data_IF_890765703834
#
_entry.id   IF_890765703834
#
_cell.length_a   1.000
_cell.length_b   1.000
_cell.length_c   1.000
_cell.angle_alpha   90.00
_cell.angle_beta   90.00
_cell.angle_gamma   90.00
#
_symmetry.space_group_name_H-M   'P 1'
#
loop_
_entity.id
_entity.type
_entity.pdbx_description
1 polymer ?
#
# COMPACT_ATOMS: atom_id res chain seq x y z
N UNK A 1 -20.58 -8.46 1.58
CA UNK A 1 -19.90 -7.65 0.74
C UNK A 1 -18.46 -6.95 1.83
N UNK A 2 -18.78 -6.86 3.03
CA UNK A 2 -18.04 -6.40 4.11
C UNK A 2 -15.95 -7.07 3.63
N UNK A 3 -16.19 -8.47 3.79
CA UNK A 3 -15.21 -9.24 3.76
C UNK A 3 -14.14 -8.90 2.14
N UNK A 4 -14.62 -9.16 1.12
CA UNK A 4 -14.65 -8.63 0.05
C UNK A 4 -13.69 -7.34 0.10
N UNK A 5 -14.62 -6.11 0.69
CA UNK A 5 -13.51 -5.13 0.51
C UNK A 5 -12.83 -5.28 1.63
N UNK A 6 -12.51 -5.60 2.30
CA UNK A 6 -11.40 -5.72 3.36
C UNK A 6 -10.29 -6.87 2.46
N UNK A 7 -10.37 -7.81 1.49
CA UNK A 7 -9.66 -8.14 0.84
C UNK A 7 -9.26 -7.66 -0.06
N UNK A 8 -9.76 -6.44 -1.05
CA UNK A 8 -9.34 -5.87 -2.20
C UNK A 8 -7.95 -4.87 -1.36
N UNK A 9 -8.40 -4.07 -0.18
CA UNK A 9 -7.32 -3.42 0.73
C UNK A 9 -5.57 -4.28 0.39
N UNK A 10 -5.57 -5.43 0.46
CA UNK A 10 -5.20 -6.60 0.20
C UNK A 10 -4.47 -6.74 -0.63
N UNK A 11 -5.61 -7.00 -1.92
CA UNK A 11 -5.09 -7.12 -2.66
C UNK A 11 -4.01 -5.91 -3.61
N UNK A 12 -4.94 -4.66 -3.36
CA UNK A 12 -4.23 -3.59 -4.11
C UNK A 12 -2.92 -3.30 -3.12
N UNK A 13 -2.52 -3.44 -1.87
CA UNK A 13 -0.99 -3.45 -1.51
C UNK A 13 0.33 -4.34 -1.45
N UNK A 14 -0.61 -5.85 -2.42
CA UNK A 14 0.15 -6.61 -2.97
C UNK A 14 0.87 -6.02 -4.62
N UNK A 15 -0.33 -5.70 -5.22
CA UNK A 15 0.33 -4.83 -6.62
C UNK A 15 1.04 -3.75 -6.47
N UNK A 16 0.74 -3.26 -5.78
CA UNK A 16 1.58 -1.76 -4.89
C UNK A 16 3.42 -2.14 -4.31
N UNK A 17 3.26 -3.35 -3.41
CA UNK A 17 4.44 -4.27 -3.67
C UNK A 17 5.40 -4.66 -4.12
N UNK A 18 4.27 -4.98 -5.22
CA UNK A 18 5.14 -5.70 -6.90
C UNK A 18 5.65 -4.67 -7.53
N UNK A 19 5.30 -3.47 -7.81
CA UNK A 19 5.19 -2.61 -8.53
C UNK A 19 6.49 -1.90 -7.78
N UNK A 20 6.53 -1.19 -6.59
CA UNK A 20 7.92 -0.79 -5.91
C UNK A 20 9.01 -1.96 -5.50
N UNK A 21 8.61 -3.00 -5.70
CA UNK A 21 10.29 -4.21 -5.48
C UNK A 21 10.71 -3.82 -6.39
N UNK A 22 10.14 -4.18 -7.83
CA UNK A 22 10.68 -4.22 -9.51
C UNK A 22 11.42 -2.47 -9.45
N UNK A 23 10.58 -1.21 -9.24
CA UNK A 23 11.00 -0.08 -9.31
C UNK A 23 12.78 0.06 -8.33
N UNK A 24 12.57 -0.14 -7.23
CA UNK A 24 13.58 0.08 -6.06
C UNK A 24 14.87 -0.79 -6.57
N UNK A 25 14.44 -2.10 -6.82
CA UNK A 25 15.42 -2.95 -7.27
C UNK A 25 16.68 -2.60 -8.72
N UNK A 26 15.35 -2.06 -9.31
CA UNK A 26 16.41 -1.59 -10.80
C UNK A 26 16.73 0.11 -10.86
N UNK A 27 16.18 0.35 -9.62
CA UNK A 27 16.90 1.61 -9.38
C UNK A 27 18.46 1.75 -8.71
N UNK A 28 18.24 0.38 -7.91
CA UNK A 28 19.50 0.14 -7.02
C UNK A 28 21.08 -0.14 -8.15
N UNK A 29 20.31 -0.41 -9.30
CA UNK A 29 21.24 -1.44 -10.35
C UNK A 29 21.66 -0.60 -11.12
N UNK A 30 20.65 0.66 -11.88
CA UNK A 30 20.89 1.35 -13.31
C UNK A 30 21.47 2.37 -12.44
N UNK A 31 22.52 2.76 -13.31
CA UNK A 31 23.35 3.60 -13.47
C UNK A 31 22.78 4.60 -14.36
N UNK A 32 22.89 6.02 -14.49
CA UNK A 32 22.38 7.17 -15.51
C UNK A 32 22.61 8.36 -15.08
N UNK A 33 23.42 9.43 -15.62
CA UNK A 33 23.58 10.54 -15.60
C UNK A 33 25.61 10.77 -15.42
N UNK A 34 25.36 11.96 -14.74
CA UNK A 34 26.90 12.34 -14.67
C UNK A 34 27.10 12.87 -13.23
N UNK A 35 27.95 12.40 -12.79
CA UNK A 35 28.46 13.00 -11.25
C UNK A 35 29.25 14.10 -11.99
N UNK A 36 29.61 15.06 -11.10
CA UNK A 36 30.98 15.89 -11.09
C UNK A 36 32.17 15.55 -11.54
N UNK A 37 32.49 13.66 -10.83
CA UNK A 37 33.72 13.41 -11.04
C UNK A 37 33.58 12.36 -12.14
N UNK A 38 32.32 12.56 -13.69
CA UNK A 38 31.87 11.89 -14.79
C UNK A 38 32.22 10.89 -14.93
N UNK A 39 31.96 9.97 -13.22
CA UNK A 39 31.05 8.41 -13.38
C UNK A 39 29.76 8.49 -13.17
N UNK A 40 28.85 7.90 -13.59
CA UNK A 40 27.74 7.56 -13.59
C UNK A 40 27.53 7.25 -11.97
N UNK A 41 26.26 7.98 -11.91
CA UNK A 41 25.38 7.25 -10.25
C UNK A 41 23.81 6.68 -11.15
N UNK A 42 24.10 5.86 -9.49
CA UNK A 42 23.28 4.66 -9.33
C UNK A 42 21.70 5.64 -9.38
N UNK A 43 20.88 5.74 -9.77
CA UNK A 43 19.61 6.43 -10.11
C UNK A 43 18.53 6.70 -8.52
N UNK A 44 18.94 5.26 -8.12
CA UNK A 44 18.29 5.26 -6.31
C UNK A 44 19.30 6.37 -5.63
N UNK A 45 20.29 6.82 -5.57
CA UNK A 45 20.77 8.16 -4.90
C UNK A 45 20.23 9.21 -5.25
N UNK A 46 19.93 9.38 -6.24
CA UNK A 46 19.01 10.90 -6.55
C UNK A 46 17.98 11.43 -5.55
N UNK A 47 17.61 12.28 -5.09
CA UNK A 47 16.98 12.77 -3.97
C UNK A 47 15.25 12.44 -4.60
N UNK A 48 15.06 12.75 -6.08
CA UNK A 48 14.13 13.09 -6.67
C UNK A 48 13.74 11.78 -6.77
N UNK A 49 14.25 10.78 -7.18
CA UNK A 49 13.86 9.05 -6.89
C UNK A 49 13.32 8.82 -5.78
N UNK A 50 14.46 9.25 -4.63
CA UNK A 50 14.08 8.62 -3.70
C UNK A 50 12.31 8.78 -3.09
N UNK A 51 12.46 10.17 -3.12
CA UNK A 51 11.06 10.97 -3.20
C UNK A 51 9.63 10.23 -3.92
N UNK A 52 10.12 9.90 -4.87
CA UNK A 52 8.86 8.67 -5.31
C UNK A 52 8.88 7.27 -4.76
N UNK A 53 10.06 6.83 -5.08
CA UNK A 53 10.07 5.35 -4.39
C UNK A 53 9.62 5.20 -2.98
N UNK A 54 10.36 6.58 -1.82
CA UNK A 54 9.81 5.92 -0.55
C UNK A 54 8.69 6.10 -0.15
N UNK A 55 8.15 7.29 -0.15
CA UNK A 55 6.62 6.89 0.40
C UNK A 55 5.54 6.07 -0.73
N UNK A 56 5.82 5.26 -1.92
CA UNK A 56 5.19 4.47 -2.53
C UNK A 56 5.57 2.93 -1.50
N UNK A 57 6.55 2.74 -1.65
CA UNK A 57 7.09 1.61 -0.17
C UNK A 57 6.20 1.60 0.98
N UNK A 58 6.26 2.89 1.96
CA UNK A 58 5.58 3.64 3.22
C UNK A 58 4.28 3.31 3.10
N UNK A 59 3.36 3.65 1.69
CA UNK A 59 2.50 3.82 1.62
C UNK A 59 2.01 2.02 1.48
N UNK A 60 2.77 0.77 0.89
CA UNK A 60 2.23 -0.71 0.64
C UNK A 60 2.33 -0.77 2.65
N UNK A 61 3.37 -0.41 3.18
CA UNK A 61 3.53 -1.23 4.86
C UNK A 61 2.21 -0.63 5.44
N UNK A 62 1.55 0.52 4.83
CA UNK A 62 0.54 1.11 5.51
C UNK A 62 -0.46 0.13 5.40
N UNK A 63 -0.78 -0.13 4.01
CA UNK A 63 -1.63 -0.53 3.78
C UNK A 63 -2.06 -2.03 4.55
N UNK A 64 -1.06 -2.95 4.05
CA UNK A 64 -1.11 -4.08 4.46
C UNK A 64 -1.02 -4.16 6.37
N UNK A 65 -0.48 -3.12 7.28
CA UNK A 65 -1.01 -2.84 8.17
C UNK A 65 -2.38 -2.54 8.67
N UNK A 66 -2.97 -2.16 8.04
CA UNK A 66 -4.53 -1.60 7.61
C UNK A 66 -5.16 -2.89 7.25
N UNK A 67 -4.96 -3.47 6.64
CA UNK A 67 -5.69 -4.57 6.31
C UNK A 67 -5.62 -5.71 7.56
N UNK A 68 -4.46 -5.90 8.01
CA UNK A 68 -4.39 -6.53 8.99
C UNK A 68 -5.18 -6.41 10.30
N UNK A 69 -5.34 -5.46 10.34
CA UNK A 69 -5.98 -5.15 11.45
C UNK A 69 -7.50 -4.62 11.73
N UNK A 70 -8.05 -4.58 10.27
CA UNK A 70 -9.15 -4.57 9.77
C UNK A 70 -9.59 -5.99 10.09
N UNK A 71 -9.49 -6.90 9.25
CA UNK A 71 -9.31 -8.43 9.00
C UNK A 71 -9.38 -9.26 10.30
N UNK A 72 -8.49 -8.55 11.57
CA UNK A 72 -8.67 -9.41 12.67
C UNK A 72 -9.59 -8.62 13.23
N UNK A 73 -10.30 -7.62 13.32
CA UNK A 73 -11.08 -6.73 13.95
C UNK A 73 -12.62 -7.75 13.46
N UNK A 74 -12.71 -7.83 11.83
CA UNK A 74 -13.80 -8.72 11.66
C UNK A 74 -13.71 -9.88 11.87
N UNK A 75 -12.53 -10.46 12.15
CA UNK A 75 -12.69 -12.05 12.20
C UNK A 75 -12.94 -12.13 14.11
N UNK A 76 -12.77 -11.18 14.80
CA UNK A 76 -13.40 -11.50 16.34
C UNK A 76 -14.97 -11.04 16.49
N UNK A 77 -14.81 -10.29 15.39
CA UNK A 77 -16.52 -10.03 15.85
C UNK A 77 -17.37 -10.77 15.45
N UNK A 78 -17.26 -11.64 14.34
CA UNK A 78 -17.69 -12.73 13.44
C UNK A 78 -18.00 -14.16 14.93
N UNK A 79 -16.89 -13.96 15.93
CA UNK A 79 -17.68 -14.92 17.44
C UNK A 79 -18.76 -14.60 17.83
N UNK A 80 -19.29 -13.74 17.59
CA UNK A 80 -20.54 -13.26 18.39
C UNK A 80 -20.86 -12.51 17.70
N UNK A 81 -22.86 -12.85 17.35
CA UNK A 81 -23.38 -12.44 16.38
C UNK A 81 -24.18 -10.80 16.82
N UNK A 82 -24.25 -11.29 18.12
CA UNK A 82 -25.07 -10.14 19.16
C UNK A 82 -24.06 -8.63 18.76
N UNK A 83 -22.75 -8.84 19.24
CA UNK A 83 -21.89 -7.86 18.71
C UNK A 83 -21.67 -7.65 17.39
N UNK A 84 -21.39 -8.57 16.78
CA UNK A 84 -21.38 -8.39 15.38
C UNK A 84 -22.29 -7.48 14.48
N UNK A 85 -23.48 -7.82 15.02
CA UNK A 85 -25.00 -6.90 14.24
C UNK A 85 -25.05 -5.31 14.83
N UNK A 86 -24.50 -5.27 16.61
CA UNK A 86 -24.04 -3.62 16.82
C UNK A 86 -22.71 -2.89 16.05
N UNK A 87 -21.99 -3.65 15.50
CA UNK A 87 -20.55 -3.22 15.15
C UNK A 87 -20.73 -3.01 13.63
N UNK A 88 -21.60 -3.79 13.24
CA UNK A 88 -21.81 -3.74 11.74
C UNK A 88 -21.60 -2.04 11.29
N UNK A 89 -22.64 -1.08 11.75
CA UNK A 89 -22.45 -0.08 10.98
C UNK A 89 -21.08 0.65 11.12
N UNK A 90 -20.08 0.74 11.93
CA UNK A 90 -18.82 1.15 12.07
C UNK A 90 -18.13 0.11 10.80
N UNK A 91 -17.75 -1.33 10.65
CA UNK A 91 -17.21 -2.05 10.42
C UNK A 91 -17.59 -1.82 8.66
N UNK A 92 -18.74 -1.03 8.69
CA UNK A 92 -18.85 -1.05 7.00
C UNK A 92 -18.45 0.04 6.47
N UNK A 93 -19.01 1.38 7.36
CA UNK A 93 -18.06 2.36 6.96
C UNK A 93 -16.72 2.16 7.02
N UNK A 94 -16.26 2.08 7.99
CA UNK A 94 -14.32 1.90 7.50
C UNK A 94 -13.45 0.96 6.56
N UNK A 95 -14.76 -0.38 6.01
CA UNK A 95 -14.32 -0.96 5.05
C UNK A 95 -14.59 -0.53 3.95
N UNK A 96 -15.41 0.51 3.70
CA UNK A 96 -15.19 1.46 2.43
C UNK A 96 -14.86 2.46 2.56
N UNK A 97 -14.87 3.12 3.45
CA UNK A 97 -13.27 4.16 2.87
C UNK A 97 -12.21 3.67 2.82
N UNK A 98 -11.53 2.54 3.45
CA UNK A 98 -10.28 2.04 2.95
C UNK A 98 -10.47 1.35 1.82
N UNK A 99 -11.47 0.68 1.43
CA UNK A 99 -11.49 0.41 0.04
C UNK A 99 -10.68 1.73 -0.90
N UNK A 100 -11.77 2.55 -0.80
CA UNK A 100 -11.94 3.81 -1.57
C UNK A 100 -10.60 4.66 -1.73
N UNK A 101 -10.10 4.58 -0.59
CA UNK A 101 -9.09 5.12 -0.18
C UNK A 101 -7.44 4.19 -0.59
N UNK A 102 -7.47 3.41 -0.74
CA UNK A 102 -6.39 2.52 -0.60
C UNK A 102 -6.48 2.21 -2.59
N UNK A 103 -7.49 2.07 -3.13
CA UNK A 103 -7.92 2.35 -4.99
C UNK A 103 -7.78 3.61 -5.36
N UNK A 104 -7.69 5.03 -4.50
CA UNK A 104 -7.31 6.05 -5.04
C UNK A 104 -5.92 6.45 -4.94
N UNK A 105 -5.23 5.88 -3.72
CA UNK A 105 -4.35 6.00 -3.72
C UNK A 105 -3.23 5.35 -4.67
N UNK A 106 -3.59 3.95 -5.08
CA UNK A 106 -2.89 3.20 -5.62
C UNK A 106 -3.00 3.77 -7.54
N UNK A 107 -4.08 4.32 -7.77
CA UNK A 107 -3.97 4.85 -9.24
C UNK A 107 -2.78 6.23 -9.11
N UNK A 108 -2.59 7.16 -7.95
CA UNK A 108 -2.07 8.06 -7.97
C UNK A 108 -0.73 7.70 -8.59
N UNK A 109 0.28 6.64 -7.80
CA UNK A 109 1.46 5.96 -8.01
C UNK A 109 1.33 5.40 -9.44
N UNK A 110 0.20 4.99 -10.29
CA UNK A 110 0.48 4.74 -11.73
C UNK A 110 0.50 5.86 -12.94
N UNK A 111 0.30 7.16 -12.06
CA UNK A 111 0.59 8.23 -13.27
C UNK A 111 1.90 8.69 -12.73
#
# INVERSE_FOLDING_TARGET
MIHMRIHLCYTFAVSLAQAVTIAIRYSAVRFQGQSPNGSEIQILNYLLQQDKLVPCLSTVYAFLIAFMKLDTYFNKLKTNDTVFLDQLPELHALSSGLKAYTSSVGERFAQ
#
